data_IF_366499418916
#
_entry.id   IF_366499418916
#
_cell.length_a   1.000
_cell.length_b   1.000
_cell.length_c   1.000
_cell.angle_alpha   90.00
_cell.angle_beta   90.00
_cell.angle_gamma   90.00
#
_symmetry.space_group_name_H-M   'P 1'
#
loop_
_entity.id
_entity.type
_entity.pdbx_description
1 polymer ?
#
# COMPACT_ATOMS: atom_id res chain seq x y z
N UNK A 1 28.48 -26.34 23.40
CA UNK A 1 27.55 -25.75 23.23
C UNK A 1 25.95 -26.35 23.77
N UNK A 2 26.32 -26.44 25.07
CA UNK A 2 25.05 -27.45 25.68
C UNK A 2 23.97 -26.66 26.33
N UNK A 3 24.67 -25.11 26.58
CA UNK A 3 24.02 -24.67 27.81
C UNK A 3 22.51 -23.37 27.38
N UNK A 4 21.76 -23.73 26.07
CA UNK A 4 20.34 -23.14 25.80
C UNK A 4 19.25 -24.48 25.51
N UNK A 5 19.13 -25.56 26.45
CA UNK A 5 17.93 -26.41 26.62
C UNK A 5 17.32 -26.53 27.82
N UNK A 6 16.96 -24.97 28.49
CA UNK A 6 15.91 -25.48 29.14
C UNK A 6 15.07 -24.22 29.35
N UNK A 7 14.03 -24.12 28.87
CA UNK A 7 13.31 -22.84 29.25
C UNK A 7 11.69 -23.49 28.11
N UNK A 8 11.20 -24.61 28.45
CA UNK A 8 9.95 -25.20 27.56
C UNK A 8 9.44 -26.15 29.10
N UNK A 9 9.32 -25.16 30.08
CA UNK A 9 8.42 -25.61 31.19
C UNK A 9 6.75 -25.51 31.09
N UNK A 10 6.29 -27.05 30.75
CA UNK A 10 4.58 -26.29 30.79
C UNK A 10 3.92 -25.56 31.77
N UNK A 11 2.54 -24.67 31.63
CA UNK A 11 2.13 -24.35 32.38
C UNK A 11 0.72 -24.40 31.89
N UNK A 12 -0.10 -25.29 31.19
CA UNK A 12 -1.45 -25.07 30.72
C UNK A 12 -2.73 -24.99 32.47
N UNK A 13 -3.01 -23.66 32.19
CA UNK A 13 -4.08 -22.95 33.42
C UNK A 13 -5.02 -22.60 32.92
N UNK A 14 -6.08 -23.30 32.69
CA UNK A 14 -7.70 -22.55 31.94
C UNK A 14 -8.04 -22.26 33.53
N UNK A 15 -8.61 -21.05 33.38
CA UNK A 15 -9.47 -20.24 33.75
C UNK A 15 -10.53 -19.41 33.61
N UNK A 16 -11.51 -19.70 32.89
CA UNK A 16 -13.35 -19.09 32.82
C UNK A 16 -13.48 -18.07 34.08
N UNK A 17 -13.45 -17.01 33.96
CA UNK A 17 -14.74 -16.15 34.56
C UNK A 17 -15.43 -14.82 33.68
N UNK A 18 -16.67 -15.38 33.46
CA UNK A 18 -17.75 -13.95 33.34
C UNK A 18 -17.94 -13.25 33.91
N UNK A 19 -17.87 -12.13 34.38
CA UNK A 19 -18.47 -10.95 35.29
C UNK A 19 -19.16 -9.48 34.49
N UNK A 20 -20.65 -9.72 34.42
CA UNK A 20 -21.28 -8.92 33.78
C UNK A 20 -21.50 -7.03 34.51
N UNK A 21 -22.04 -6.22 34.19
CA UNK A 21 -22.26 -5.13 34.15
C UNK A 21 -22.26 -4.43 35.36
N UNK A 22 -22.18 -3.02 35.74
CA UNK A 22 -23.55 -2.49 34.81
C UNK A 22 -22.76 -0.81 34.14
N UNK A 23 -24.20 -0.44 32.92
CA UNK A 23 -24.21 0.66 32.41
C UNK A 23 -24.77 2.00 33.61
N UNK A 24 -24.45 3.20 33.88
CA UNK A 24 -24.49 4.10 34.41
C UNK A 24 -24.71 5.20 33.51
N UNK A 25 -26.01 5.25 32.60
CA UNK A 25 -26.32 6.73 32.13
C UNK A 25 -26.66 7.41 32.73
N UNK A 26 -26.02 9.01 32.62
CA UNK A 26 -25.94 9.95 33.09
C UNK A 26 -26.28 10.87 31.73
N UNK A 27 -27.42 11.39 31.22
CA UNK A 27 -28.17 12.76 30.69
C UNK A 27 -28.11 13.47 31.51
N UNK A 28 -27.69 14.76 30.64
CA UNK A 28 -27.94 16.20 31.03
C UNK A 28 -27.86 16.81 30.18
N UNK A 29 -29.63 16.69 29.79
CA UNK A 29 -29.88 18.20 28.55
C UNK A 29 -29.17 19.73 28.90
N UNK A 30 -29.19 20.01 28.23
CA UNK A 30 -29.20 21.58 27.93
C UNK A 30 -28.75 22.79 26.96
N UNK A 31 -29.54 22.89 25.59
CA UNK A 31 -29.83 23.67 24.98
C UNK A 31 -28.69 24.31 24.50
N UNK A 32 -28.62 24.20 22.73
CA UNK A 32 -27.78 25.19 21.70
C UNK A 32 -28.47 26.58 22.44
N UNK A 33 -27.80 27.50 21.72
CA UNK A 33 -28.00 28.15 19.82
C UNK A 33 -26.60 28.70 19.13
N UNK A 34 -26.39 28.43 18.41
CA UNK A 34 -25.94 28.79 17.02
C UNK A 34 -24.50 29.71 16.63
N UNK A 35 -24.01 28.90 16.47
CA UNK A 35 -22.62 29.23 15.99
C UNK A 35 -21.93 28.60 14.44
N UNK A 36 -22.36 29.00 13.41
CA UNK A 36 -20.71 29.05 12.33
C UNK A 36 -20.43 27.87 11.73
N UNK A 37 -20.49 27.62 10.45
CA UNK A 37 -19.67 26.30 10.37
C UNK A 37 -18.29 26.71 10.18
N UNK A 38 -17.78 26.27 11.07
CA UNK A 38 -16.31 26.14 11.44
C UNK A 38 -15.62 24.94 10.45
N UNK A 39 -15.16 25.15 9.24
CA UNK A 39 -14.47 24.01 8.58
C UNK A 39 -13.87 23.35 9.36
N UNK A 40 -14.36 21.62 8.93
CA UNK A 40 -13.84 20.84 10.34
C UNK A 40 -12.56 20.36 10.00
N UNK A 41 -11.77 21.07 10.80
CA UNK A 41 -10.60 20.90 11.07
C UNK A 41 -9.62 19.22 11.67
N UNK A 42 -9.15 18.71 10.61
CA UNK A 42 -8.62 17.25 10.75
C UNK A 42 -8.40 17.68 12.37
N UNK A 43 -8.75 16.51 12.69
CA UNK A 43 -7.97 16.00 14.15
C UNK A 43 -6.71 16.33 14.04
N UNK A 44 -6.29 16.72 14.90
CA UNK A 44 -4.94 16.55 15.17
C UNK A 44 -4.25 15.83 15.26
N UNK A 45 -2.75 15.47 14.54
CA UNK A 45 -2.52 14.09 14.30
C UNK A 45 -2.09 13.68 15.41
N UNK A 46 -2.02 12.09 15.87
CA UNK A 46 -1.92 11.35 17.04
C UNK A 46 -0.25 11.79 17.81
N UNK A 47 0.02 12.64 19.03
CA UNK A 47 0.79 12.19 19.40
C UNK A 47 2.00 11.20 19.61
N UNK A 48 1.37 10.36 19.82
CA UNK A 48 2.59 8.94 19.14
C UNK A 48 2.93 8.63 18.00
N UNK A 49 2.59 10.01 16.77
CA UNK A 49 3.53 9.62 15.46
C UNK A 49 4.83 10.60 15.82
N UNK A 50 4.75 11.30 16.66
CA UNK A 50 5.63 11.98 16.92
C UNK A 50 7.12 11.43 17.26
N UNK A 51 6.67 10.28 17.53
CA UNK A 51 7.36 9.25 18.35
C UNK A 51 7.99 8.28 17.45
N UNK A 52 9.24 7.85 17.12
CA UNK A 52 9.59 7.43 15.64
C UNK A 52 10.19 6.30 16.21
N UNK A 53 9.69 4.83 16.04
CA UNK A 53 9.38 3.73 16.53
C UNK A 53 10.48 2.41 16.15
N UNK A 54 11.81 3.40 16.65
CA UNK A 54 13.17 3.06 17.13
C UNK A 54 13.35 2.11 18.21
N UNK A 55 12.07 1.71 19.26
CA UNK A 55 12.03 1.08 20.20
C UNK A 55 11.47 -0.12 19.69
N UNK A 56 12.08 -1.18 19.43
CA UNK A 56 11.69 -2.49 19.68
C UNK A 56 10.11 -3.14 19.78
N UNK A 57 9.46 -3.42 19.21
CA UNK A 57 8.31 -4.73 19.19
C UNK A 57 7.92 -4.64 17.92
N UNK A 58 8.10 -5.90 17.22
CA UNK A 58 7.45 -6.18 15.76
C UNK A 58 5.92 -7.27 15.89
N UNK A 59 5.27 -6.37 16.65
CA UNK A 59 3.65 -6.72 16.47
C UNK A 59 3.24 -6.56 15.24
N UNK A 60 3.02 -7.37 14.32
CA UNK A 60 2.75 -7.35 12.91
C UNK A 60 1.90 -6.10 13.07
N UNK A 61 1.78 -5.28 12.00
CA UNK A 61 0.49 -4.73 11.65
C UNK A 61 -0.28 -5.09 10.81
N UNK A 62 -1.71 -5.77 11.50
CA UNK A 62 -2.61 -6.16 10.84
C UNK A 62 -3.46 -5.49 9.67
N UNK A 63 -2.46 -4.77 8.97
CA UNK A 63 -3.20 -3.72 7.73
C UNK A 63 -2.34 -5.00 6.61
N UNK A 64 -2.96 -5.45 5.79
CA UNK A 64 -1.89 -6.38 4.40
C UNK A 64 -1.61 -4.98 3.77
N UNK A 65 -1.12 -3.88 4.02
CA UNK A 65 -0.85 -3.04 3.73
C UNK A 65 0.43 -3.16 2.87
N UNK A 66 0.61 -2.63 1.61
CA UNK A 66 2.15 -2.98 0.92
C UNK A 66 3.46 -3.18 1.85
N UNK A 67 4.18 -3.74 2.36
CA UNK A 67 5.04 -4.55 3.22
C UNK A 67 6.59 -3.38 2.13
N UNK A 68 7.17 -2.47 2.47
CA UNK A 68 8.69 -2.41 2.00
C UNK A 68 9.35 -3.82 2.28
N UNK A 69 9.90 -4.03 1.06
CA UNK A 69 10.74 -4.87 0.74
C UNK A 69 12.29 -4.26 1.94
N UNK A 70 12.35 -3.01 2.47
CA UNK A 70 13.37 -2.79 3.12
C UNK A 70 12.72 -1.84 3.90
N UNK A 71 13.56 -1.80 5.00
CA UNK A 71 13.31 -0.47 6.68
C UNK A 71 13.39 0.89 5.65
N UNK A 72 12.79 1.40 6.35
CA UNK A 72 13.22 3.12 6.16
C UNK A 72 13.87 3.68 6.90
N UNK A 73 14.66 4.18 6.43
CA UNK A 73 15.69 4.64 7.20
C UNK A 73 15.92 5.87 6.38
N UNK A 74 16.25 7.47 7.52
CA UNK A 74 15.65 8.85 7.17
C UNK A 74 17.34 8.88 6.39
N UNK A 75 17.12 9.70 4.81
CA UNK A 75 18.17 10.12 4.08
C UNK A 75 18.74 8.87 2.64
N UNK A 76 17.46 7.67 2.85
CA UNK A 76 17.57 6.64 1.86
C UNK A 76 16.01 6.60 1.28
N UNK A 77 16.69 6.74 0.29
CA UNK A 77 15.26 6.91 -1.39
C UNK A 77 15.48 5.97 -1.76
N UNK A 78 14.21 5.49 -2.04
CA UNK A 78 13.77 4.16 -2.97
C UNK A 78 14.06 4.37 -4.81
N UNK A 79 15.00 3.87 -5.01
CA UNK A 79 15.74 3.99 -6.53
C UNK A 79 15.10 2.75 -6.96
N UNK A 80 13.82 2.89 -8.50
CA UNK A 80 13.35 1.92 -9.58
C UNK A 80 13.67 2.22 -10.65
N UNK A 81 14.41 1.66 -11.35
CA UNK A 81 14.21 1.32 -12.52
C UNK A 81 13.27 0.29 -13.41
N UNK A 82 12.98 1.30 -14.37
CA UNK A 82 11.82 0.45 -15.29
C UNK A 82 11.61 1.12 -16.65
N UNK A 83 10.88 0.48 -17.55
CA UNK A 83 10.25 0.88 -18.79
C UNK A 83 9.09 1.10 -18.79
N UNK A 84 8.42 2.49 -19.07
CA UNK A 84 6.99 2.95 -19.27
C UNK A 84 6.62 2.22 -20.02
N UNK A 85 5.28 1.78 -20.33
CA UNK A 85 4.17 0.87 -20.82
C UNK A 85 3.15 1.55 -20.97
N UNK A 86 2.67 1.68 -22.24
CA UNK A 86 0.90 1.92 -22.45
C UNK A 86 0.58 1.23 -23.32
N UNK A 87 -0.78 0.79 -22.96
CA UNK A 87 -1.64 -0.31 -23.12
C UNK A 87 -2.52 0.56 -24.83
N UNK A 88 -2.27 -0.32 -25.67
CA UNK A 88 -3.00 0.50 -27.29
C UNK A 88 -4.05 0.19 -26.45
N UNK A 89 -4.79 1.86 -27.51
CA UNK A 89 -6.45 1.50 -27.56
C UNK A 89 -6.69 0.31 -28.74
N UNK A 90 -6.54 -0.27 -28.86
CA UNK A 90 -6.69 -1.33 -29.76
C UNK A 90 -6.67 -2.50 -28.43
N UNK A 91 -6.18 -2.77 -27.92
CA UNK A 91 -5.50 -3.80 -27.00
C UNK A 91 -6.44 -3.82 -25.69
N UNK A 92 -7.02 -2.59 -25.51
CA UNK A 92 -7.63 -1.98 -24.33
C UNK A 92 -8.94 -3.13 -24.06
N UNK A 93 -9.80 -3.09 -25.54
CA UNK A 93 -10.66 -4.52 -25.44
C UNK A 93 -10.62 -5.46 -25.08
N UNK A 94 -9.42 -6.20 -25.34
CA UNK A 94 -9.10 -7.64 -25.23
C UNK A 94 -8.78 -7.73 -23.67
N UNK A 95 -7.40 -6.68 -23.02
CA UNK A 95 -7.84 -7.02 -21.52
C UNK A 95 -8.47 -6.90 -20.37
N UNK A 96 -9.71 -5.54 -21.26
CA UNK A 96 -10.92 -5.60 -20.60
C UNK A 96 -11.36 -6.62 -20.38
N UNK A 97 -11.89 -7.59 -21.07
CA UNK A 97 -12.60 -9.20 -21.47
C UNK A 97 -11.56 -10.20 -20.77
N UNK A 98 -10.62 -9.82 -20.39
CA UNK A 98 -9.79 -10.92 -19.53
C UNK A 98 -9.75 -9.97 -17.94
N UNK A 99 -9.87 -9.01 -17.70
CA UNK A 99 -10.01 -8.49 -16.36
C UNK A 99 -11.48 -8.88 -15.97
N UNK A 100 -12.53 -8.59 -16.73
CA UNK A 100 -13.39 -9.33 -16.33
C UNK A 100 -13.63 -10.78 -15.46
N UNK A 101 -13.27 -11.85 -17.04
CA UNK A 101 -12.93 -13.08 -16.64
C UNK A 101 -12.27 -13.14 -15.29
N UNK A 102 -11.31 -12.84 -14.63
CA UNK A 102 -10.52 -12.73 -13.56
C UNK A 102 -11.71 -11.91 -12.49
N UNK A 103 -12.34 -11.26 -12.78
CA UNK A 103 -13.24 -10.58 -11.47
C UNK A 103 -14.00 -11.34 -11.43
N UNK A 104 -14.70 -11.87 -12.11
CA UNK A 104 -15.66 -13.34 -12.07
C UNK A 104 -15.10 -14.81 -10.90
N UNK A 105 -13.77 -15.03 -11.37
CA UNK A 105 -13.12 -15.69 -11.00
C UNK A 105 -12.45 -15.33 -9.17
N UNK A 106 -12.24 -14.27 -9.63
CA UNK A 106 -11.22 -14.54 -8.17
C UNK A 106 -12.33 -12.66 -7.44
N UNK A 107 -13.41 -12.84 -6.76
CA UNK A 107 -14.14 -11.66 -5.80
C UNK A 107 -12.82 -10.94 -4.78
N UNK A 108 -12.90 -10.01 -4.39
CA UNK A 108 -12.40 -8.90 -3.76
C UNK A 108 -11.11 -8.38 -4.26
N UNK A 109 -10.74 -8.39 -5.59
CA UNK A 109 -9.93 -7.82 -6.87
C UNK A 109 -9.91 -6.56 -6.69
N UNK A 110 -9.12 -5.30 -6.14
CA UNK A 110 -9.16 -4.05 -6.43
C UNK A 110 -7.92 -3.69 -7.29
N UNK A 111 -8.77 -2.57 -8.12
CA UNK A 111 -7.47 -1.65 -8.97
C UNK A 111 -6.98 -0.84 -8.00
N UNK A 112 -5.61 -0.92 -8.45
CA UNK A 112 -3.93 -0.64 -8.14
C UNK A 112 -4.28 1.03 -7.93
N UNK A 113 -4.16 1.83 -6.97
CA UNK A 113 -3.85 3.13 -6.99
C UNK A 113 -5.74 3.85 -6.92
N UNK A 114 -6.20 3.12 -7.34
CA UNK A 114 -7.83 3.31 -7.05
C UNK A 114 -8.49 2.95 -5.70
N UNK A 115 -8.44 1.93 -5.17
CA UNK A 115 -8.99 1.64 -4.27
C UNK A 115 -10.25 1.02 -4.61
N UNK A 116 -10.92 0.79 -5.90
CA UNK A 116 -12.41 0.26 -6.46
C UNK A 116 -12.29 -1.27 -6.56
N UNK A 117 -13.39 -1.91 -6.07
CA UNK A 117 -13.37 -3.50 -6.60
C UNK A 117 -13.39 -3.50 -7.79
N UNK A 118 -12.55 -4.25 -8.57
CA UNK A 118 -12.53 -4.42 -9.44
C UNK A 118 -13.92 -5.59 -10.35
N UNK A 119 -14.68 -6.15 -9.84
CA UNK A 119 -15.71 -6.39 -9.83
C UNK A 119 -17.72 -5.22 -10.03
N UNK A 120 -17.13 -3.91 -9.47
CA UNK A 120 -18.05 -2.95 -9.56
C UNK A 120 -17.60 -2.53 -11.40
N UNK A 121 -16.36 -2.20 -11.24
CA UNK A 121 -16.08 -1.68 -12.53
C UNK A 121 -16.13 -2.33 -13.85
N UNK A 122 -15.99 -3.79 -13.41
CA UNK A 122 -16.37 -4.91 -14.79
C UNK A 122 -17.54 -4.71 -15.17
N UNK A 123 -19.15 -3.95 -14.84
CA UNK A 123 -20.06 -3.75 -15.24
C UNK A 123 -19.83 -2.53 -16.61
N UNK A 124 -19.09 -1.57 -16.31
CA UNK A 124 -19.17 -0.61 -16.87
C UNK A 124 -17.33 -0.59 -17.66
N UNK A 125 -18.07 -0.68 -19.00
CA UNK A 125 -16.28 -1.12 -20.16
C UNK A 125 -15.49 0.16 -20.00
N UNK A 126 -16.68 1.22 -19.84
CA UNK A 126 -15.26 2.54 -20.35
C UNK A 126 -14.77 3.00 -19.42
N UNK A 127 -15.36 2.89 -17.82
CA UNK A 127 -14.97 3.19 -17.41
C UNK A 127 -13.50 2.26 -16.51
N UNK A 128 -13.76 1.06 -16.83
CA UNK A 128 -13.03 -0.19 -16.78
C UNK A 128 -11.70 0.34 -17.44
N UNK A 129 -11.94 0.56 -18.91
CA UNK A 129 -10.75 0.91 -20.06
C UNK A 129 -9.84 2.87 -19.16
N UNK A 130 -10.81 3.32 -18.61
CA UNK A 130 -10.41 4.67 -18.13
C UNK A 130 -9.51 4.34 -16.88
N UNK A 131 -9.89 3.89 -15.98
CA UNK A 131 -9.63 3.95 -14.35
C UNK A 131 -8.77 2.82 -14.66
N UNK A 132 -8.76 1.66 -14.91
CA UNK A 132 -7.76 0.10 -15.10
C UNK A 132 -6.71 0.15 -16.16
N UNK A 133 -7.22 0.49 -17.46
CA UNK A 133 -6.03 0.85 -18.32
C UNK A 133 -5.76 1.96 -19.25
N UNK A 134 -6.57 3.25 -18.47
CA UNK A 134 -5.92 4.44 -19.13
C UNK A 134 -4.46 4.84 -17.96
N UNK A 135 -4.31 3.91 -17.27
CA UNK A 135 -2.81 4.48 -16.43
C UNK A 135 -1.41 3.88 -16.99
N UNK A 136 -0.38 4.35 -16.79
CA UNK A 136 0.97 3.93 -16.98
C UNK A 136 1.42 2.60 -16.56
N UNK A 137 1.61 1.72 -17.30
CA UNK A 137 2.43 -0.21 -16.60
C UNK A 137 3.48 0.43 -16.85
N UNK A 138 4.50 -0.80 -16.29
CA UNK A 138 5.81 -0.23 -16.13
C UNK A 138 6.55 -1.64 -16.15
N UNK A 139 7.40 -2.49 -17.26
CA UNK A 139 8.68 -3.36 -16.69
C UNK A 139 9.59 -2.83 -15.61
N UNK A 140 9.59 -3.53 -15.02
CA UNK A 140 10.68 -3.19 -13.56
C UNK A 140 11.70 -4.07 -14.24
N UNK A 141 12.95 -2.95 -14.31
CA UNK A 141 14.52 -3.53 -14.86
C UNK A 141 15.12 -3.80 -14.26
N UNK A 142 14.73 -4.10 -12.51
CA UNK A 142 15.36 -4.46 -11.51
C UNK A 142 14.91 -4.30 -10.40
N UNK A 143 15.59 -4.73 -9.06
CA UNK A 143 14.49 -4.34 -7.74
C UNK A 143 14.32 -3.31 -7.35
N UNK A 144 13.80 -2.72 -6.42
CA UNK A 144 14.14 -1.21 -5.71
C UNK A 144 15.57 -1.33 -4.64
N UNK A 145 15.96 -0.27 -5.01
CA UNK A 145 16.89 -0.22 -3.82
C UNK A 145 17.18 0.81 -3.39
N UNK A 146 17.70 0.92 -1.99
CA UNK A 146 17.65 2.59 -1.53
C UNK A 146 19.21 2.90 -1.39
N UNK A 147 19.10 4.13 -1.99
CA UNK A 147 20.13 5.36 -2.35
C UNK A 147 20.05 6.81 -1.59
N UNK A 148 21.33 7.37 -1.10
CA UNK A 148 21.42 8.50 -0.37
C UNK A 148 20.86 9.54 -2.11
N UNK A 149 20.56 10.63 -1.01
CA UNK A 149 20.33 11.87 -1.85
C UNK A 149 21.83 12.13 -2.59
N UNK A 150 22.52 12.55 -2.29
CA UNK A 150 23.90 12.54 -3.17
C UNK A 150 24.31 11.73 -4.12
N UNK A 151 23.40 10.62 -3.78
CA UNK A 151 23.77 9.95 -5.00
C UNK A 151 23.14 9.34 -6.09
N UNK A 152 22.08 10.09 -6.05
CA UNK A 152 21.00 10.42 -7.22
C UNK A 152 21.09 10.97 -8.54
N UNK A 153 21.82 11.84 -8.44
CA UNK A 153 22.40 12.96 -9.95
C UNK A 153 23.63 12.15 -10.73
N UNK A 154 24.76 11.29 -9.80
CA UNK A 154 25.58 10.13 -10.24
C UNK A 154 24.98 9.18 -11.08
N UNK A 155 24.37 8.52 -10.35
CA UNK A 155 23.17 7.83 -11.23
C UNK A 155 22.60 7.71 -12.44
N UNK A 156 22.06 9.07 -11.98
CA UNK A 156 20.77 9.41 -12.83
C UNK A 156 21.81 9.56 -14.54
N UNK A 157 22.49 10.53 -14.31
CA UNK A 157 23.86 10.88 -14.84
C UNK A 157 24.67 9.23 -15.56
N UNK A 158 24.64 8.56 -15.08
CA UNK A 158 25.25 7.19 -15.58
C UNK A 158 24.67 6.43 -15.97
N UNK A 159 23.33 6.22 -15.85
CA UNK A 159 22.10 5.40 -15.90
C UNK A 159 21.93 6.32 -18.03
N UNK A 160 21.96 7.57 -17.92
CA UNK A 160 21.68 8.12 -19.04
C UNK A 160 22.61 8.06 -20.17
N UNK A 161 24.00 7.99 -20.05
CA UNK A 161 25.21 7.75 -20.55
C UNK A 161 25.07 6.32 -20.87
N UNK A 162 25.00 5.85 -20.03
CA UNK A 162 24.64 3.88 -20.47
C UNK A 162 23.85 3.61 -21.37
N UNK A 163 22.69 4.10 -21.08
CA UNK A 163 21.10 3.62 -21.76
C UNK A 163 20.98 4.99 -23.07
N UNK A 164 22.41 5.46 -23.49
CA UNK A 164 22.09 6.31 -24.92
C UNK A 164 22.02 5.58 -25.94
N UNK A 165 22.93 4.79 -25.97
CA UNK A 165 23.20 4.10 -26.59
C UNK A 165 22.12 2.88 -27.24
N UNK A 166 21.44 2.59 -26.76
CA UNK A 166 20.35 1.44 -26.77
C UNK A 166 18.76 2.09 -27.36
N UNK A 167 18.84 1.21 -28.71
CA UNK A 167 18.01 1.46 -29.91
C UNK A 167 17.03 0.95 -29.32
N UNK A 168 15.94 1.81 -29.37
CA UNK A 168 14.27 1.60 -28.97
C UNK A 168 14.21 -0.45 -29.29
N UNK A 169 13.99 -1.21 -27.92
CA UNK A 169 13.60 -2.06 -28.07
C UNK A 169 11.98 -2.33 -28.65
N UNK A 170 11.98 -3.08 -29.99
CA UNK A 170 10.75 -3.36 -30.09
C UNK A 170 9.96 -4.76 -30.09
N UNK A 171 9.02 -4.50 -29.53
CA UNK A 171 8.12 -4.99 -29.35
C UNK A 171 7.41 -5.74 -30.77
N UNK A 172 8.54 -7.20 -31.10
CA UNK A 172 8.12 -8.00 -31.57
C UNK A 172 7.18 -9.11 -31.55
N UNK A 173 6.04 -9.02 -31.24
CA UNK A 173 5.37 -10.28 -31.02
C UNK A 173 3.94 -10.06 -31.85
#
# INVERSE_FOLDING_TARGET
MEALRASYGEASSDSDSDTSLPITTVIKTVSTPKTEAASVALPPPPLSLLTPPNSLDYLGSAQPGRVRSFPHVEGNYALHVYIPVYIPATAKKGVAMLLKKVSSSVPGLHVVDADIPLNVLARDNDKLEQIALGKEFHISLGRTIPIRVHQIDSIVAMLRQKLQFQKRSVNTL
#
